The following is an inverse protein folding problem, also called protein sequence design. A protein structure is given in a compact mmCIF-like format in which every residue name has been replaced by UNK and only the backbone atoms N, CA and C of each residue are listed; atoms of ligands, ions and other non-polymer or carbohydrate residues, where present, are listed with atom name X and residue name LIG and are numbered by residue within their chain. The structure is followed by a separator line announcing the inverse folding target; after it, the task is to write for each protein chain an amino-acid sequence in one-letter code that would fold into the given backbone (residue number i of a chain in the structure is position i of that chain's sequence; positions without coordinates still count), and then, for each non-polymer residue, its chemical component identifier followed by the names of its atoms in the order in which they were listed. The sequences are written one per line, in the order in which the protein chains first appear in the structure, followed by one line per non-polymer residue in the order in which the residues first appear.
data_IF_790500630451
#
_entry.id   IF_790500630451
#
_cell.length_a   1.000
_cell.length_b   1.000
_cell.length_c   1.000
_cell.angle_alpha   90.00
_cell.angle_beta   90.00
_cell.angle_gamma   90.00
#
_symmetry.space_group_name_H-M   'P 1'
#
loop_
_entity.id
_entity.type
_entity.pdbx_description
1 polymer ?
#
# COMPACT_ATOMS: atom_id res chain seq x y z
N UNK A 1 -3.73 -23.01 -20.16
CA UNK A 1 -3.21 -21.45 -20.31
C UNK A 1 -3.04 -21.25 -21.75
N UNK A 2 -2.47 -22.13 -22.70
CA UNK A 2 -2.33 -22.03 -24.29
C UNK A 2 -3.12 -22.66 -24.45
N UNK A 3 -3.16 -22.47 -26.39
CA UNK A 3 -4.33 -23.16 -27.12
C UNK A 3 -3.10 -24.89 -27.40
N UNK A 4 -4.08 -26.00 -27.38
CA UNK A 4 -3.52 -27.02 -27.47
C UNK A 4 -2.00 -26.91 -28.13
N UNK A 5 -2.64 -26.50 -29.38
CA UNK A 5 -1.48 -26.53 -30.97
C UNK A 5 -0.34 -25.71 -30.18
N UNK A 6 -0.34 -24.87 -29.15
CA UNK A 6 1.19 -24.23 -28.81
C UNK A 6 1.91 -24.72 -27.79
N UNK A 7 1.12 -25.89 -27.02
CA UNK A 7 1.35 -25.99 -25.51
C UNK A 7 3.16 -27.11 -25.92
N UNK A 8 3.50 -27.93 -26.80
CA UNK A 8 4.44 -28.35 -27.28
C UNK A 8 5.53 -27.32 -27.20
N UNK A 9 5.46 -26.18 -28.41
CA UNK A 9 6.36 -24.86 -28.50
C UNK A 9 6.54 -24.21 -27.20
N UNK A 10 5.86 -23.90 -25.92
CA UNK A 10 5.92 -23.20 -24.59
C UNK A 10 6.78 -24.74 -23.99
N UNK A 11 6.22 -25.98 -24.00
CA UNK A 11 7.22 -26.58 -23.06
C UNK A 11 8.57 -26.43 -23.80
N UNK A 12 8.95 -27.06 -24.66
CA UNK A 12 9.85 -26.79 -25.54
C UNK A 12 10.46 -24.94 -25.24
N UNK A 13 10.74 -24.31 -25.31
CA UNK A 13 10.85 -22.91 -25.05
C UNK A 13 11.56 -23.29 -23.16
N UNK A 14 10.38 -23.74 -22.29
CA UNK A 14 11.01 -23.83 -20.94
C UNK A 14 12.20 -24.95 -20.91
N UNK A 15 11.71 -25.18 -21.57
CA UNK A 15 13.32 -26.76 -21.15
C UNK A 15 14.43 -25.98 -21.95
N UNK A 16 14.55 -25.69 -22.90
CA UNK A 16 15.73 -24.95 -23.73
C UNK A 16 16.11 -23.95 -22.82
N UNK A 17 15.13 -22.82 -22.30
CA UNK A 17 15.81 -22.35 -21.49
C UNK A 17 16.62 -22.11 -20.07
N UNK A 18 15.77 -23.28 -19.95
CA UNK A 18 16.26 -23.91 -18.25
C UNK A 18 18.11 -24.65 -18.27
N UNK A 19 18.03 -25.49 -19.69
CA UNK A 19 19.01 -26.24 -19.89
C UNK A 19 20.04 -25.12 -20.71
N UNK A 20 20.13 -23.84 -21.21
CA UNK A 20 21.19 -23.49 -21.92
C UNK A 20 21.32 -21.77 -21.75
N UNK A 21 19.93 -21.47 -20.40
CA UNK A 21 20.28 -20.03 -20.12
C UNK A 21 20.04 -19.17 -21.70
N UNK A 22 19.16 -19.67 -22.32
CA UNK A 22 19.31 -18.85 -23.84
C UNK A 22 17.43 -19.20 -24.40
N UNK A 23 17.07 -18.27 -25.09
CA UNK A 23 16.07 -18.77 -25.96
C UNK A 23 15.90 -19.06 -27.36
N UNK A 24 15.49 -20.20 -27.89
CA UNK A 24 15.66 -21.19 -29.20
C UNK A 24 15.49 -20.35 -30.80
N UNK A 25 16.45 -20.13 -31.55
CA UNK A 25 16.17 -19.77 -32.71
C UNK A 25 14.55 -20.24 -32.82
N UNK A 26 13.93 -19.03 -33.66
CA UNK A 26 12.82 -19.43 -34.40
C UNK A 26 12.84 -20.75 -35.41
N UNK A 27 13.81 -21.35 -35.56
CA UNK A 27 14.14 -22.63 -36.62
C UNK A 27 14.10 -23.54 -36.11
N UNK A 28 14.59 -23.63 -34.56
CA UNK A 28 14.45 -24.80 -34.09
C UNK A 28 13.43 -24.91 -33.20
N UNK A 29 12.75 -23.60 -33.07
CA UNK A 29 11.10 -23.80 -32.68
C UNK A 29 10.09 -24.40 -33.85
N UNK A 30 10.46 -24.30 -34.64
CA UNK A 30 9.67 -24.74 -36.06
C UNK A 30 9.89 -26.09 -36.35
N UNK A 31 11.12 -26.20 -35.69
CA UNK A 31 11.78 -27.74 -36.39
C UNK A 31 10.81 -29.01 -35.32
N UNK A 32 11.46 -28.48 -34.03
CA UNK A 32 10.69 -29.12 -32.98
C UNK A 32 9.34 -29.66 -32.87
N UNK A 33 8.41 -28.26 -33.21
CA UNK A 33 6.57 -28.45 -32.74
C UNK A 33 5.98 -28.32 -34.12
N UNK A 34 6.71 -28.35 -35.70
CA UNK A 34 6.24 -28.63 -36.76
C UNK A 34 5.35 -27.70 -36.89
N UNK A 35 5.85 -26.08 -36.30
CA UNK A 35 4.66 -24.62 -36.49
C UNK A 35 5.25 -24.16 -37.08
N UNK A 36 4.68 -23.45 -37.97
CA UNK A 36 5.18 -22.08 -39.16
C UNK A 36 4.99 -21.21 -38.07
N UNK A 37 6.43 -20.65 -38.08
CA UNK A 37 5.59 -19.24 -36.87
C UNK A 37 5.92 -17.84 -37.77
N UNK A 38 5.09 -16.99 -38.17
CA UNK A 38 5.78 -16.12 -38.85
C UNK A 38 6.30 -14.73 -37.88
N UNK A 39 7.50 -14.40 -38.21
CA UNK A 39 7.83 -13.31 -37.10
C UNK A 39 7.64 -12.19 -37.32
N UNK A 40 7.57 -11.60 -36.24
CA UNK A 40 6.80 -10.14 -36.20
C UNK A 40 7.75 -9.10 -36.51
N UNK A 41 7.70 -8.26 -37.93
CA UNK A 41 8.71 -7.80 -38.16
C UNK A 41 8.29 -6.26 -37.97
N UNK A 42 9.56 -5.23 -37.30
CA UNK A 42 9.24 -3.93 -37.17
C UNK A 42 8.15 -3.81 -36.18
N UNK A 43 8.52 -4.16 -34.78
CA UNK A 43 7.33 -4.35 -33.49
C UNK A 43 7.82 -2.62 -33.11
N UNK A 44 6.90 -1.72 -33.18
CA UNK A 44 7.30 -0.29 -31.92
C UNK A 44 7.25 -0.58 -30.95
N UNK A 45 7.95 0.23 -29.90
CA UNK A 45 8.58 0.07 -28.36
C UNK A 45 6.73 0.40 -28.02
N UNK A 46 5.83 1.18 -28.30
CA UNK A 46 4.61 1.02 -27.70
C UNK A 46 3.47 -0.04 -28.21
N UNK A 47 4.05 -0.63 -29.03
CA UNK A 47 3.00 -2.19 -29.22
C UNK A 47 3.30 -3.18 -28.51
N UNK A 48 4.65 -3.06 -28.02
CA UNK A 48 5.59 -4.35 -27.34
C UNK A 48 4.96 -4.19 -25.58
N UNK A 49 4.87 -2.76 -25.09
CA UNK A 49 4.74 -2.78 -23.91
C UNK A 49 2.71 -2.82 -24.04
N UNK A 50 2.02 -2.75 -24.60
CA UNK A 50 1.18 -2.86 -24.77
C UNK A 50 0.87 -4.59 -24.68
N UNK A 51 1.55 -5.23 -25.64
CA UNK A 51 1.47 -6.23 -25.44
C UNK A 51 1.65 -7.13 -24.13
N UNK A 52 3.20 -6.69 -23.71
CA UNK A 52 3.73 -6.83 -22.11
C UNK A 52 2.23 -7.36 -21.14
N UNK A 53 1.67 -5.83 -21.12
CA UNK A 53 0.50 -4.98 -20.47
C UNK A 53 -0.73 -6.27 -19.98
N UNK A 54 -1.24 -6.40 -21.97
CA UNK A 54 -2.23 -7.74 -22.09
C UNK A 54 -1.53 -8.88 -21.73
N UNK A 55 -0.92 -9.18 -22.08
CA UNK A 55 -0.04 -10.38 -21.61
C UNK A 55 -0.06 -10.77 -20.19
N UNK A 56 0.41 -10.02 -19.17
CA UNK A 56 0.57 -9.96 -17.81
C UNK A 56 -0.89 -9.93 -17.53
N UNK A 57 -1.78 -9.30 -17.77
CA UNK A 57 -3.23 -9.38 -17.54
C UNK A 57 -3.88 -10.60 -17.67
N UNK A 58 -3.62 -11.19 -18.90
CA UNK A 58 -3.93 -12.38 -18.89
C UNK A 58 -3.20 -13.82 -18.24
N UNK A 59 -1.82 -13.72 -18.10
CA UNK A 59 -1.63 -14.61 -16.77
C UNK A 59 -1.94 -14.75 -15.60
N UNK A 60 -2.23 -13.21 -15.16
CA UNK A 60 -2.78 -13.18 -13.74
C UNK A 60 -4.29 -13.59 -13.70
N UNK A 61 -5.12 -13.16 -15.15
CA UNK A 61 -6.49 -14.14 -15.44
C UNK A 61 -6.18 -15.29 -15.14
N UNK A 62 -5.14 -15.99 -15.80
CA UNK A 62 -5.46 -17.52 -15.77
C UNK A 62 -4.80 -18.04 -14.45
N UNK A 63 -3.85 -17.41 -13.68
CA UNK A 63 -3.89 -17.99 -12.56
C UNK A 63 -4.95 -17.89 -11.49
N UNK A 64 -5.21 -16.67 -11.55
CA UNK A 64 -5.88 -16.56 -10.74
C UNK A 64 -7.62 -17.78 -10.88
N UNK A 65 -8.22 -18.06 -12.16
CA UNK A 65 -9.03 -18.85 -12.52
C UNK A 65 -8.35 -20.51 -12.04
N UNK A 66 -7.15 -20.53 -12.20
CA UNK A 66 -6.69 -21.48 -11.80
C UNK A 66 -6.86 -22.26 -10.17
N UNK A 67 -6.23 -20.93 -9.41
CA UNK A 67 -6.48 -21.14 -7.97
C UNK A 67 -7.63 -20.99 -7.44
N UNK A 68 -8.85 -20.48 -8.27
CA UNK A 68 -10.24 -20.62 -8.06
C UNK A 68 -10.65 -22.18 -8.11
N UNK A 69 -9.99 -22.65 -9.31
CA UNK A 69 -10.76 -24.44 -9.41
C UNK A 69 -10.16 -25.26 -8.28
N UNK A 70 -8.69 -24.67 -7.90
CA UNK A 70 -8.12 -26.00 -7.29
C UNK A 70 -8.12 -25.34 -5.99
N UNK A 71 -8.91 -24.38 -5.40
CA UNK A 71 -9.80 -24.30 -3.80
C UNK A 71 -10.96 -24.55 -3.97
N UNK A 72 -11.63 -24.98 -4.65
CA UNK A 72 -13.07 -25.95 -4.28
C UNK A 72 -12.86 -27.24 -3.41
N UNK A 73 -12.09 -28.02 -3.98
CA UNK A 73 -11.63 -29.33 -2.55
C UNK A 73 -11.07 -28.60 -1.63
N UNK A 74 -10.33 -27.70 -1.16
CA UNK A 74 -9.93 -27.08 0.02
C UNK A 74 -11.06 -26.58 1.01
N UNK A 75 -12.08 -26.11 0.16
CA UNK A 75 -13.36 -25.26 1.31
C UNK A 75 -14.14 -26.53 0.96
N UNK A 76 -14.31 -27.54 0.30
CA UNK A 76 -15.07 -28.83 1.24
C UNK A 76 -14.13 -29.31 2.04
N UNK A 77 -13.13 -29.17 2.30
CA UNK A 77 -12.18 -29.93 3.54
C UNK A 77 -12.19 -28.87 4.56
N UNK A 78 -12.48 -27.49 4.41
CA UNK A 78 -12.53 -26.67 5.67
C UNK A 78 -10.95 -25.92 5.29
N UNK A 79 -10.38 -26.32 4.96
CA UNK A 79 -8.34 -25.48 5.02
C UNK A 79 -8.90 -23.99 4.25
N UNK A 80 -9.24 -23.50 4.85
CA UNK A 80 -9.39 -22.14 4.43
C UNK A 80 -7.88 -21.02 4.41
N UNK A 81 -6.73 -21.87 5.14
CA UNK A 81 -5.54 -20.99 5.35
C UNK A 81 -4.93 -21.73 3.63
N UNK A 82 -4.97 -22.80 3.30
CA UNK A 82 -4.76 -23.07 1.83
C UNK A 82 -5.12 -22.25 0.73
N UNK A 83 -6.67 -22.08 1.20
CA UNK A 83 -7.13 -21.47 -0.21
C UNK A 83 -6.67 -19.77 -0.17
N UNK A 84 -6.36 -19.23 1.08
CA UNK A 84 -5.66 -17.67 0.82
C UNK A 84 -4.77 -17.88 0.58
N UNK A 85 -3.34 -18.70 0.92
CA UNK A 85 -2.15 -18.64 0.22
C UNK A 85 -2.30 -18.98 -1.32
N UNK A 86 -3.13 -19.97 -1.71
CA UNK A 86 -3.14 -19.85 -3.30
C UNK A 86 -3.73 -18.93 -3.93
N UNK A 87 -4.44 -18.14 -3.44
CA UNK A 87 -5.23 -16.80 -4.18
C UNK A 87 -4.12 -15.67 -3.85
N UNK A 88 -3.44 -15.63 -2.50
CA UNK A 88 -2.24 -14.67 -2.80
C UNK A 88 -0.83 -14.93 -3.74
N UNK A 89 -0.51 -16.20 -3.51
CA UNK A 89 0.53 -17.03 -4.90
C UNK A 89 -0.53 -16.24 -6.14
N UNK A 90 -1.47 -17.04 -6.74
CA UNK A 90 -2.10 -16.26 -7.82
C UNK A 90 -2.40 -14.85 -8.39
N UNK A 91 -2.48 -14.11 -7.12
CA UNK A 91 -2.46 -12.77 -7.49
C UNK A 91 -1.03 -11.78 -7.24
N UNK A 92 -0.54 -12.73 -7.27
CA UNK A 92 1.76 -12.26 -7.31
C UNK A 92 1.79 -12.12 -8.71
N UNK A 93 0.89 -13.58 -8.96
CA UNK A 93 1.83 -13.76 -10.68
C UNK A 93 1.31 -12.12 -11.37
N UNK A 94 2.60 -11.84 -11.71
CA UNK A 94 3.02 -10.19 -12.93
C UNK A 94 4.49 -10.95 -13.40
N UNK A 95 4.57 -10.01 -14.51
CA UNK A 95 5.63 -9.36 -15.25
C UNK A 95 6.26 -8.49 -14.29
N UNK A 96 7.54 -8.91 -13.81
CA UNK A 96 8.44 -7.87 -13.05
C UNK A 96 9.22 -6.90 -13.88
N UNK A 97 8.14 -5.55 -14.11
CA UNK A 97 8.48 -4.45 -15.45
C UNK A 97 9.32 -3.26 -14.39
N UNK A 98 9.23 -3.26 -13.19
CA UNK A 98 9.95 -2.31 -12.53
C UNK A 98 11.16 -3.32 -11.59
N UNK A 99 12.75 -3.03 -12.24
CA UNK A 99 13.70 -3.99 -12.30
C UNK A 99 14.15 -2.70 -10.95
N UNK A 100 13.06 -1.25 -10.05
CA UNK A 100 14.19 -0.05 -9.67
C UNK A 100 14.53 0.95 -10.59
N UNK A 101 16.03 1.30 -9.64
CA UNK A 101 16.44 2.83 -10.27
C UNK A 101 18.17 2.29 -10.85
N UNK A 102 18.82 1.85 -12.12
CA UNK A 102 19.81 2.48 -12.30
C UNK A 102 20.93 3.34 -11.57
N UNK A 103 21.68 3.12 -11.04
CA UNK A 103 21.90 4.46 -9.69
C UNK A 103 22.58 5.07 -10.36
N UNK A 104 23.91 4.97 -11.34
CA UNK A 104 24.82 5.67 -12.23
C UNK A 104 23.93 5.81 -13.45
N UNK A 105 22.63 5.98 -13.73
CA UNK A 105 22.31 6.18 -14.82
C UNK A 105 20.66 7.16 -14.44
N UNK A 106 21.31 8.57 -14.78
CA UNK A 106 20.01 9.56 -15.22
C UNK A 106 19.75 10.57 -13.64
N UNK A 107 20.84 10.70 -12.79
CA UNK A 107 21.22 11.08 -11.85
C UNK A 107 20.43 12.48 -11.56
N UNK A 108 20.37 13.45 -12.17
CA UNK A 108 19.71 14.41 -12.26
C UNK A 108 17.85 13.97 -12.49
N UNK A 109 17.53 13.00 -13.13
CA UNK A 109 16.03 13.08 -13.30
C UNK A 109 15.45 12.43 -11.81
N UNK A 110 16.53 11.57 -11.66
CA UNK A 110 16.32 11.22 -9.83
C UNK A 110 16.38 11.90 -8.86
N UNK A 111 16.91 13.18 -8.35
CA UNK A 111 17.30 13.87 -7.62
C UNK A 111 15.91 14.67 -7.97
N UNK A 112 15.36 14.93 -9.59
CA UNK A 112 14.31 16.06 -9.78
C UNK A 112 13.17 15.46 -9.28
N UNK A 113 12.73 14.20 -9.21
CA UNK A 113 11.83 13.35 -8.54
C UNK A 113 12.02 13.20 -7.16
N UNK A 114 13.09 12.89 -6.93
CA UNK A 114 13.33 13.26 -5.29
C UNK A 114 13.02 15.06 -4.64
N UNK A 115 13.42 15.63 -5.17
CA UNK A 115 12.97 16.63 -5.13
C UNK A 115 11.49 17.27 -5.09
N UNK A 116 10.68 16.99 -6.30
CA UNK A 116 9.35 16.98 -6.72
C UNK A 116 8.23 16.11 -5.45
N UNK A 117 9.22 14.98 -4.85
CA UNK A 117 8.39 14.13 -3.83
C UNK A 117 8.43 14.64 -2.38
N UNK A 118 9.43 15.49 -2.41
CA UNK A 118 10.00 16.48 -1.23
C UNK A 118 8.84 17.19 -1.22
N UNK A 119 7.71 17.28 -0.39
CA UNK A 119 7.00 17.91 -0.04
C UNK A 119 5.69 17.36 0.86
N UNK A 120 6.49 17.58 2.11
CA UNK A 120 6.06 16.89 3.44
C UNK A 120 4.40 17.14 3.83
N UNK A 121 4.06 16.53 4.51
CA UNK A 121 2.74 16.71 5.35
C UNK A 121 3.59 17.26 6.39
N UNK A 122 3.28 18.89 6.22
CA UNK A 122 3.57 19.62 7.60
C UNK A 122 2.57 18.93 8.67
N UNK A 123 3.65 18.91 9.69
CA UNK A 123 3.13 18.86 11.05
C UNK A 123 2.38 19.75 11.72
N UNK A 124 2.48 20.64 11.35
CA UNK A 124 1.67 21.82 12.17
C UNK A 124 2.25 22.61 12.68
N UNK A 125 3.55 22.45 12.89
CA UNK A 125 4.79 23.27 14.16
C UNK A 125 5.71 23.83 12.73
N UNK A 126 5.92 25.18 12.37
CA UNK A 126 7.01 25.42 11.54
C UNK A 126 8.19 25.22 11.83
N UNK A 127 8.42 25.32 13.11
CA UNK A 127 10.14 25.23 13.27
C UNK A 127 10.53 23.60 13.25
N UNK A 128 9.53 22.45 13.69
CA UNK A 128 9.41 21.03 13.46
C UNK A 128 9.57 20.60 12.15
N UNK A 129 8.91 21.24 10.73
CA UNK A 129 8.77 20.94 9.76
C UNK A 129 10.30 21.87 9.17
N UNK A 130 10.59 22.56 9.61
CA UNK A 130 11.88 23.40 8.81
C UNK A 130 13.04 22.07 9.08
N UNK A 131 13.15 21.27 10.69
CA UNK A 131 13.78 20.36 10.43
C UNK A 131 13.88 19.19 9.89
N UNK A 132 12.35 18.44 9.45
CA UNK A 132 12.24 17.38 8.50
C UNK A 132 12.22 17.99 6.92
N UNK A 133 12.47 19.54 6.63
CA UNK A 133 12.88 19.82 5.31
C UNK A 133 11.49 19.40 4.68
N UNK A 134 9.92 20.32 5.51
CA UNK A 134 9.02 20.42 4.85
C UNK A 134 7.70 19.53 5.26
N UNK A 135 8.23 18.37 6.80
CA UNK A 135 6.94 18.17 7.15
C UNK A 135 7.05 16.51 7.13
N UNK A 136 6.31 15.46 6.79
CA UNK A 136 6.34 13.87 7.31
C UNK A 136 6.28 13.69 5.89
N UNK A 137 7.01 12.33 5.10
CA UNK A 137 6.48 11.80 4.06
C UNK A 137 5.30 10.86 3.67
N UNK A 138 4.63 10.88 2.28
CA UNK A 138 3.94 9.86 2.14
C UNK A 138 4.89 8.66 2.13
N UNK A 139 3.68 7.68 2.88
CA UNK A 139 4.27 6.41 2.26
C UNK A 139 5.69 5.76 3.32
N UNK A 140 5.94 6.93 3.99
CA UNK A 140 7.06 6.59 5.26
C UNK A 140 6.46 5.97 6.77
N UNK A 141 7.00 5.31 7.61
CA UNK A 141 7.07 5.01 8.51
C UNK A 141 7.66 5.72 9.82
N UNK A 142 7.34 7.03 10.11
CA UNK A 142 8.09 7.72 11.24
C UNK A 142 7.64 7.29 13.15
N UNK A 143 8.33 7.12 13.63
CA UNK A 143 8.83 6.66 15.01
C UNK A 143 9.06 7.59 15.84
N UNK A 144 8.00 8.02 17.63
CA UNK A 144 8.58 8.91 18.07
C UNK A 144 8.20 8.06 19.32
N UNK A 145 10.04 8.45 19.93
CA UNK A 145 10.20 7.64 20.89
C UNK A 145 10.45 8.50 22.17
N UNK A 146 10.23 7.74 23.28
CA UNK A 146 10.15 9.25 24.30
C UNK A 146 9.94 7.70 26.07
N UNK A 147 10.50 8.37 27.01
CA UNK A 147 9.93 7.63 28.46
C UNK A 147 9.05 7.66 28.88
N UNK A 148 8.42 7.01 29.56
CA UNK A 148 7.32 6.76 30.31
C UNK A 148 6.88 8.74 30.77
N UNK A 149 5.70 9.35 30.54
CA UNK A 149 5.30 10.43 31.11
C UNK A 149 5.89 11.39 30.28
N UNK A 150 6.89 11.40 29.33
CA UNK A 150 7.27 12.16 28.09
C UNK A 150 6.82 13.05 27.05
N UNK A 151 4.87 12.63 27.08
CA UNK A 151 4.13 13.47 25.76
C UNK A 151 3.49 12.59 24.84
N UNK A 152 4.39 11.49 24.45
CA UNK A 152 4.28 10.76 23.28
C UNK A 152 2.54 10.84 22.76
N UNK A 153 1.77 10.17 23.78
CA UNK A 153 0.58 10.31 23.44
C UNK A 153 -0.13 11.56 23.28
N UNK A 154 0.07 12.58 23.83
CA UNK A 154 -0.09 14.05 23.37
C UNK A 154 0.19 14.40 22.33
N UNK A 155 1.54 13.92 21.96
CA UNK A 155 2.33 14.96 21.06
C UNK A 155 1.71 14.10 19.33
N UNK A 156 1.00 13.15 19.73
CA UNK A 156 0.44 12.27 18.73
C UNK A 156 -0.86 12.62 17.98
N UNK A 157 -1.47 12.75 19.46
CA UNK A 157 -3.16 13.54 19.37
C UNK A 157 -3.12 14.79 18.70
N UNK A 158 -1.92 15.57 19.25
CA UNK A 158 -1.86 16.80 19.00
C UNK A 158 -1.38 16.84 16.93
N UNK A 159 -0.90 15.98 16.35
CA UNK A 159 -0.40 15.73 15.45
C UNK A 159 -1.49 15.23 14.57
N UNK A 160 -2.78 14.47 14.87
CA UNK A 160 -3.53 14.31 14.33
C UNK A 160 -4.91 15.52 14.07
N UNK A 161 -5.25 16.13 15.24
CA UNK A 161 -5.89 17.37 15.25
C UNK A 161 -5.46 18.55 14.24
N UNK A 162 -4.09 18.42 14.26
CA UNK A 162 -3.15 19.33 12.89
C UNK A 162 -3.50 19.01 11.88
N UNK A 163 -3.32 17.57 11.55
CA UNK A 163 -3.41 16.81 10.25
C UNK A 163 -5.03 17.41 9.60
N UNK A 164 -6.03 17.23 10.64
CA UNK A 164 -7.43 16.98 10.63
C UNK A 164 -8.06 18.63 10.02
N UNK A 165 -7.33 19.45 10.88
CA UNK A 165 -7.61 20.58 10.68
C UNK A 165 -7.26 21.27 9.50
N UNK A 166 -6.36 20.31 8.86
CA UNK A 166 -5.65 21.04 7.14
C UNK A 166 -6.38 19.93 6.31
N UNK A 167 -7.53 19.77 7.06
CA UNK A 167 -7.87 18.63 5.70
C UNK A 167 -7.80 17.24 5.02
N UNK A 168 -6.64 16.91 6.30
CA UNK A 168 -6.22 15.72 5.91
C UNK A 168 -7.43 14.62 6.62
N UNK A 169 -7.74 13.47 6.39
CA UNK A 169 -8.53 12.48 6.93
C UNK A 169 -7.21 11.44 7.88
N UNK A 170 -7.80 11.51 8.87
CA UNK A 170 -6.69 10.74 10.53
C UNK A 170 -7.20 9.64 11.14
N UNK A 171 -6.68 9.08 11.51
CA UNK A 171 -7.13 7.89 12.43
C UNK A 171 -6.43 7.66 13.57
N UNK A 172 -6.30 8.07 14.67
CA UNK A 172 -5.35 7.64 15.63
C UNK A 172 -5.74 6.05 16.33
N UNK A 173 -5.12 5.30 16.54
CA UNK A 173 -5.44 4.22 17.34
C UNK A 173 -4.72 3.85 18.59
N UNK A 174 -5.28 3.68 19.70
CA UNK A 174 -4.61 4.23 21.15
C UNK A 174 -4.63 2.26 21.54
N UNK A 175 -3.55 1.93 22.25
CA UNK A 175 -3.79 0.49 22.63
C UNK A 175 -3.78 1.01 24.12
N UNK A 176 -3.80 1.90 24.70
CA UNK A 176 -3.55 2.24 26.00
C UNK A 176 -4.95 2.94 26.77
N UNK A 177 -5.00 4.10 26.10
CA UNK A 177 -6.53 4.85 26.35
C UNK A 177 -7.81 4.69 25.29
N UNK A 178 -8.71 4.58 26.23
CA UNK A 178 -10.40 4.43 26.04
C UNK A 178 -10.22 5.82 24.49
N UNK A 179 -11.71 4.97 23.97
CA UNK A 179 -11.61 6.50 23.08
C UNK A 179 -12.36 7.61 23.94
N UNK A 180 -12.82 7.46 24.97
CA UNK A 180 -13.06 8.78 25.66
C UNK A 180 -12.43 9.30 26.24
N UNK A 181 -11.26 8.69 26.99
CA UNK A 181 -10.14 9.58 27.39
C UNK A 181 -9.30 9.89 26.70
N UNK A 182 -9.08 9.41 25.17
CA UNK A 182 -8.28 10.26 24.13
C UNK A 182 -9.03 11.61 23.36
N UNK A 183 -10.48 11.33 23.27
CA UNK A 183 -11.56 12.55 23.17
C UNK A 183 -11.57 13.64 23.75
N UNK A 184 -11.66 13.39 25.35
CA UNK A 184 -11.54 14.50 26.08
C UNK A 184 -9.87 15.00 26.60
N UNK A 185 -8.85 14.63 26.16
CA UNK A 185 -7.68 15.35 26.05
C UNK A 185 -7.64 16.09 24.45
N UNK A 186 -8.25 15.17 23.33
CA UNK A 186 -8.34 16.15 21.92
C UNK A 186 -9.01 17.36 22.09
N UNK A 187 -10.26 17.41 23.09
CA UNK A 187 -11.02 18.28 23.74
C UNK A 187 -10.53 19.14 24.18
N UNK A 188 -9.67 18.99 25.21
CA UNK A 188 -9.19 20.17 25.89
C UNK A 188 -8.02 21.18 24.73
N UNK A 189 -7.57 19.88 23.48
CA UNK A 189 -6.73 20.51 23.19
C UNK A 189 -6.93 21.31 22.24
N UNK A 190 -8.43 21.67 21.77
CA UNK A 190 -8.79 22.11 20.55
C UNK A 190 -9.58 22.98 20.93
N UNK A 191 -10.66 22.93 22.20
CA UNK A 191 -11.07 23.79 23.11
C UNK A 191 -10.19 25.28 24.32
N UNK A 192 -9.11 24.92 23.71
CA UNK A 192 -7.84 25.77 24.47
C UNK A 192 -8.13 25.47 26.33
N UNK A 193 -9.37 24.55 26.97
CA UNK A 193 -9.26 24.59 27.74
C UNK A 193 -8.72 23.27 28.61
N UNK A 194 -8.15 23.51 30.42
CA UNK A 194 -7.70 22.52 30.92
C UNK A 194 -8.16 20.91 30.86
N UNK A 195 -7.54 19.87 30.97
CA UNK A 195 -8.31 18.64 30.64
C UNK A 195 -9.38 18.59 31.93
N UNK A 196 -9.12 19.09 32.99
CA UNK A 196 -10.34 18.81 34.24
C UNK A 196 -11.27 19.92 34.49
N UNK A 197 -11.36 21.14 33.36
CA UNK A 197 -12.19 21.87 33.16
C UNK A 197 -13.07 21.54 31.91
N UNK A 198 -12.68 20.84 30.79
CA UNK A 198 -13.36 20.40 30.06
C UNK A 198 -14.97 19.97 30.66
N UNK A 199 -15.54 19.16 31.58
CA UNK A 199 -16.21 18.71 32.03
C UNK A 199 -17.16 19.73 32.30
N UNK A 200 -16.66 21.00 33.08
CA UNK A 200 -17.29 21.78 33.77
C UNK A 200 -17.71 23.26 32.32
N UNK A 201 -17.38 23.07 31.25
CA UNK A 201 -17.44 24.20 30.25
C UNK A 201 -18.22 23.36 28.78
N UNK A 202 -18.72 22.20 29.13
CA UNK A 202 -19.32 21.68 28.20
C UNK A 202 -20.05 22.00 27.00
N UNK A 203 -20.92 22.72 26.88
CA UNK A 203 -21.39 23.57 25.87
C UNK A 203 -20.44 24.54 25.33
N UNK A 204 -19.70 25.43 25.48
CA UNK A 204 -18.34 25.87 24.79
C UNK A 204 -17.34 25.31 24.48
N UNK A 205 -16.81 24.22 25.31
CA UNK A 205 -16.55 23.25 24.59
C UNK A 205 -16.94 22.90 23.41
N UNK A 206 -17.76 22.05 22.92
CA UNK A 206 -18.71 21.84 22.23
C UNK A 206 -19.07 22.69 21.04
N UNK A 207 -19.19 23.73 21.21
CA UNK A 207 -19.34 24.90 20.27
C UNK A 207 -17.52 24.84 19.82
N UNK A 208 -16.83 25.01 20.43
CA UNK A 208 -15.68 25.10 19.79
C UNK A 208 -15.29 23.95 18.73
N UNK A 209 -15.33 22.93 19.75
CA UNK A 209 -15.08 21.80 18.83
C UNK A 209 -15.11 22.09 17.27
N UNK A 210 -16.87 22.02 17.21
CA UNK A 210 -17.95 22.20 16.17
C UNK A 210 -17.24 23.19 15.01
N UNK A 211 -16.96 24.30 15.35
CA UNK A 211 -16.96 25.15 15.14
C UNK A 211 -15.15 25.05 14.35
N UNK A 212 -14.30 24.29 14.42
CA UNK A 212 -13.12 24.20 14.30
C UNK A 212 -13.03 22.77 13.52
N UNK A 213 -13.69 21.93 13.57
CA UNK A 213 -14.49 20.59 12.43
C UNK A 213 -15.03 21.44 11.40
N UNK A 214 -15.31 22.40 11.13
CA UNK A 214 -16.09 22.47 9.87
C UNK A 214 -14.69 22.88 8.47
N UNK A 215 -14.84 22.02 7.85
CA UNK A 215 -13.53 22.05 6.84
C UNK A 215 -12.76 21.24 7.12
N UNK A 216 -12.70 20.67 8.55
CA UNK A 216 -11.68 19.74 8.63
C UNK A 216 -11.68 18.18 8.41
N UNK A 217 -10.68 17.37 7.67
CA UNK A 217 -10.81 16.44 7.28
C UNK A 217 -11.42 15.15 8.83
N UNK A 218 -11.50 13.62 8.06
CA UNK A 218 -12.41 13.09 9.46
C UNK A 218 -10.97 12.83 10.21
N UNK A 219 -11.36 12.90 11.18
CA UNK A 219 -10.64 12.32 13.04
C UNK A 219 -11.58 11.16 13.16
N UNK A 220 -10.35 9.70 13.40
CA UNK A 220 -11.00 8.69 13.99
C UNK A 220 -10.36 8.58 14.84
N UNK A 221 -10.71 8.09 16.01
CA UNK A 221 -10.44 7.92 17.38
C UNK A 221 -10.38 5.94 17.74
N UNK A 222 -9.93 5.39 17.20
CA UNK A 222 -10.16 3.56 18.10
C UNK A 222 -9.05 3.24 19.26
N UNK A 223 -9.99 2.98 20.03
CA UNK A 223 -9.49 1.87 21.04
C UNK A 223 -9.07 0.34 20.45
N UNK A 224 -7.80 0.13 20.42
CA UNK A 224 -7.84 -1.18 19.76
C UNK A 224 -7.58 -1.96 21.04
N UNK A 225 -7.89 -3.37 21.16
CA UNK A 225 -7.63 -4.15 22.25
C UNK A 225 -6.17 -5.06 22.19
N UNK A 226 -5.41 -5.71 23.60
CA UNK A 226 -4.22 -6.13 23.72
C UNK A 226 -4.19 -7.21 22.86
N UNK A 227 -3.20 -7.49 21.65
CA UNK A 227 -2.98 -8.81 21.39
C UNK A 227 -3.71 -8.51 19.80
N UNK A 228 -3.99 -7.13 19.60
CA UNK A 228 -4.30 -7.09 17.84
C UNK A 228 -2.83 -7.70 17.06
N UNK A 229 -3.10 -7.48 15.87
CA UNK A 229 -2.28 -8.06 14.60
C UNK A 229 -2.50 -7.43 13.79
N UNK A 230 -1.38 -7.34 12.75
CA UNK A 230 -1.51 -6.21 11.50
C UNK A 230 -3.00 -6.43 10.88
N UNK A 231 -3.35 -7.44 10.82
CA UNK A 231 -4.43 -7.56 9.31
C UNK A 231 -5.71 -7.34 10.22
N UNK A 232 -5.56 -7.20 11.44
CA UNK A 232 -6.42 -6.59 12.34
C UNK A 232 -6.58 -4.70 11.78
N UNK A 233 -5.33 -4.21 12.17
CA UNK A 233 -5.48 -2.99 11.76
C UNK A 233 -5.42 -2.77 10.17
N UNK A 234 -4.76 -3.44 9.31
CA UNK A 234 -5.51 -3.61 7.69
C UNK A 234 -6.84 -3.60 7.37
N UNK A 235 -7.69 -4.33 8.11
CA UNK A 235 -9.45 -4.38 7.88
C UNK A 235 -9.47 -3.47 8.57
N UNK A 236 -9.97 -2.45 9.67
CA UNK A 236 -9.90 -1.33 10.48
C UNK A 236 -10.06 -0.42 9.28
N UNK A 237 -8.49 -0.01 8.61
CA UNK A 237 -8.19 0.82 7.70
C UNK A 237 -8.69 1.05 5.97
N UNK A 238 -9.39 -0.33 5.57
CA UNK A 238 -9.93 -0.69 4.67
C UNK A 238 -11.04 -0.57 5.05
N UNK A 239 -11.88 -0.67 6.18
CA UNK A 239 -13.57 -0.46 6.12
C UNK A 239 -13.79 1.44 6.21
N UNK A 240 -12.66 2.32 6.46
CA UNK A 240 -12.58 3.33 6.65
C UNK A 240 -12.70 4.40 5.95
#
# INVERSE_FOLDING_TARGET
MFNRKYRDAVAFLKDHAGKYASIPTLEQLEAVNGLKLKPVEDVHESHMNWFMDEFETFCRHKALEKAILDSTDLLEQHDYGSVENLIKEASAVGLVSDFGIEYYENPKERLQWIKDQAGGISTGWKKFDQKLFGGLNRGELTVFAGGSGAGKSLFLQNLGVNWSQAGLNTVYLSLELSEQLSSMRIDAMVSEYATRDVMKNMDDVHLKVMMKGKGAGKFRIKQMSNGINSNDIRSFIREY
#
